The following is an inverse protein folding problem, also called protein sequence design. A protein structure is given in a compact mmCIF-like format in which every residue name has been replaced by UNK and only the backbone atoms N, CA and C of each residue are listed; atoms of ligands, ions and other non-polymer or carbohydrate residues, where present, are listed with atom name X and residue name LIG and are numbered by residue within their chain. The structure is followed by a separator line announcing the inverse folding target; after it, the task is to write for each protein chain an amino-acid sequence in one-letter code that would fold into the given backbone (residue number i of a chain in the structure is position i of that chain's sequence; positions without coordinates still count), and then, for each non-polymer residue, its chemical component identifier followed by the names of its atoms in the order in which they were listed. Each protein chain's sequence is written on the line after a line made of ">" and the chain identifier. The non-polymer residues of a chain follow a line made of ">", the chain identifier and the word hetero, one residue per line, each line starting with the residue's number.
data_IF_247079716551
#
_entry.id   IF_247079716551
#
_cell.length_a   1.000
_cell.length_b   1.000
_cell.length_c   1.000
_cell.angle_alpha   90.00
_cell.angle_beta   90.00
_cell.angle_gamma   90.00
#
_symmetry.space_group_name_H-M   'P 1'
#
loop_
_entity.id
_entity.type
_entity.pdbx_description
1 polymer ?
#
# COMPACT_ATOMS: atom_id res chain seq x y z
N UNK A 1 33.99 4.94 -9.40
CA UNK A 1 32.86 5.37 -9.83
C UNK A 1 31.54 4.57 -10.19
N UNK A 2 32.13 3.77 -10.82
CA UNK A 2 30.99 2.41 -11.72
C UNK A 2 30.72 2.00 -10.58
N UNK A 3 31.11 1.17 -9.80
CA UNK A 3 30.37 -0.06 -8.73
C UNK A 3 29.55 0.62 -7.57
N UNK A 4 29.71 2.12 -7.57
CA UNK A 4 28.84 2.72 -6.52
C UNK A 4 27.16 3.10 -7.35
N UNK A 5 27.44 3.21 -8.10
CA UNK A 5 26.39 3.74 -9.40
C UNK A 5 25.87 2.51 -9.50
N UNK A 6 26.19 1.23 -9.85
CA UNK A 6 25.58 0.26 -9.89
C UNK A 6 25.19 -0.73 -8.46
N UNK A 7 25.65 -0.36 -7.47
CA UNK A 7 24.98 -0.72 -6.16
C UNK A 7 23.68 -0.13 -5.87
N UNK A 8 23.28 1.03 -6.54
CA UNK A 8 22.61 2.70 -5.96
C UNK A 8 21.59 1.91 -7.07
N UNK A 9 21.92 1.45 -8.35
CA UNK A 9 20.32 1.01 -9.24
C UNK A 9 20.26 -0.31 -8.98
N UNK A 10 20.98 -1.28 -8.11
CA UNK A 10 20.61 -2.62 -7.73
C UNK A 10 19.52 -2.23 -6.28
N UNK A 11 19.91 -1.30 -5.53
CA UNK A 11 19.15 -0.77 -4.34
C UNK A 11 17.40 -0.29 -4.75
N UNK A 12 17.93 0.30 -6.10
CA UNK A 12 16.91 1.36 -6.40
C UNK A 12 15.66 -0.26 -6.99
N UNK A 13 16.29 -1.26 -7.58
CA UNK A 13 15.72 -2.32 -8.02
C UNK A 13 15.04 -2.72 -6.39
N UNK A 14 15.53 -3.19 -5.86
CA UNK A 14 15.02 -4.01 -4.57
C UNK A 14 14.20 -3.09 -3.86
N UNK A 15 14.23 -1.55 -4.00
CA UNK A 15 13.12 -0.88 -3.66
C UNK A 15 11.53 -1.13 -4.63
N UNK A 16 11.95 -0.91 -5.79
CA UNK A 16 11.15 -1.24 -6.56
C UNK A 16 9.82 -2.68 -5.98
N UNK A 17 10.90 -3.64 -6.48
CA UNK A 17 10.46 -5.09 -6.13
C UNK A 17 9.76 -5.20 -4.33
N UNK A 18 9.97 -4.67 -3.08
CA UNK A 18 9.45 -4.22 -2.14
C UNK A 18 8.17 -3.68 -1.94
N UNK A 19 8.48 -2.66 -2.83
CA UNK A 19 7.50 -1.75 -2.64
C UNK A 19 6.00 -2.26 -3.18
N UNK A 20 6.30 -3.23 -4.21
CA UNK A 20 5.56 -3.67 -5.31
C UNK A 20 4.62 -5.29 -3.69
N UNK A 21 5.55 -5.29 -3.39
CA UNK A 21 5.05 -6.73 -2.11
C UNK A 21 4.48 -6.20 -1.52
N UNK A 22 4.94 -4.92 -0.96
CA UNK A 22 3.82 -4.04 -0.02
C UNK A 22 2.63 -3.46 -0.69
N UNK A 23 2.56 -3.09 -1.78
CA UNK A 23 1.37 -2.47 -2.45
C UNK A 23 0.33 -4.20 -2.38
N UNK A 24 0.72 -4.93 -2.98
CA UNK A 24 -0.40 -6.24 -3.03
C UNK A 24 -0.61 -6.48 -1.62
N UNK A 25 0.22 -7.02 -0.59
CA UNK A 25 -0.08 -7.37 0.77
C UNK A 25 -1.21 -6.39 1.02
N UNK A 26 -1.03 -4.84 1.16
CA UNK A 26 -1.86 -3.74 1.48
C UNK A 26 -3.01 -3.89 1.03
N UNK A 27 -3.32 -4.10 -0.43
CA UNK A 27 -4.33 -4.51 -0.98
C UNK A 27 -5.22 -5.22 -0.33
N UNK A 28 -4.83 -6.70 -0.49
CA UNK A 28 -5.37 -7.78 0.04
C UNK A 28 -5.99 -7.65 1.38
N UNK A 29 -5.36 -6.91 2.31
CA UNK A 29 -5.44 -6.40 3.61
C UNK A 29 -6.67 -5.68 3.42
N UNK A 30 -6.87 -4.59 2.83
CA UNK A 30 -7.71 -3.62 2.86
C UNK A 30 -9.23 -4.15 2.14
N UNK A 31 -8.79 -5.48 1.55
CA UNK A 31 -10.28 -6.00 1.12
C UNK A 31 -11.22 -7.01 2.16
N UNK A 32 -9.79 -7.32 2.34
CA UNK A 32 -10.32 -8.20 4.05
C UNK A 32 -10.92 -7.48 4.73
N UNK A 33 -10.52 -6.08 4.73
CA UNK A 33 -10.73 -5.26 6.12
C UNK A 33 -12.20 -4.89 5.94
N UNK A 34 -12.41 -4.30 4.19
CA UNK A 34 -13.71 -3.81 4.11
C UNK A 34 -14.53 -4.44 4.27
N UNK A 35 -14.71 -6.26 3.83
CA UNK A 35 -15.47 -7.43 4.13
C UNK A 35 -15.66 -7.67 5.61
N UNK A 36 -14.70 -7.68 6.63
CA UNK A 36 -14.60 -7.26 7.67
C UNK A 36 -15.14 -6.42 8.37
N UNK A 37 -15.17 -4.93 8.03
CA UNK A 37 -16.34 -3.72 8.40
C UNK A 37 -17.56 -3.89 8.16
N UNK A 38 -17.77 -4.19 6.49
CA UNK A 38 -19.35 -4.31 6.52
C UNK A 38 -20.11 -5.88 7.03
N UNK A 39 -19.61 -6.47 7.37
CA UNK A 39 -20.04 -7.80 8.18
C UNK A 39 -20.14 -7.47 9.42
N UNK A 40 -19.63 -6.86 10.38
CA UNK A 40 -19.41 -6.11 11.33
C UNK A 40 -20.77 -4.82 11.57
N UNK A 41 -21.18 -3.90 10.21
CA UNK A 41 -21.67 -2.83 10.42
C UNK A 41 -23.04 -3.59 9.68
N UNK A 42 -23.51 -4.82 9.63
CA UNK A 42 -24.63 -5.53 9.75
C UNK A 42 -25.23 -6.17 11.15
N UNK A 43 -24.07 -6.81 11.77
CA UNK A 43 -24.58 -7.09 13.31
C UNK A 43 -24.39 -6.27 14.23
N UNK A 44 -23.71 -5.30 13.95
CA UNK A 44 -23.73 -4.23 15.16
C UNK A 44 -24.99 -3.32 14.97
N UNK A 45 -25.67 -3.15 13.81
CA UNK A 45 -26.21 -2.11 13.61
C UNK A 45 -27.54 -1.63 14.58
N UNK A 46 -28.04 -2.50 15.36
CA UNK A 46 -28.74 -2.08 16.72
C UNK A 46 -27.61 -1.61 17.63
N UNK A 47 -26.65 -1.56 17.57
CA UNK A 47 -25.19 -1.05 18.36
C UNK A 47 -25.09 0.31 17.93
N UNK A 48 -24.81 1.58 18.80
CA UNK A 48 -24.26 2.78 18.37
C UNK A 48 -22.77 2.50 18.12
N UNK A 49 -22.24 2.12 19.56
CA UNK A 49 -20.52 1.46 19.43
C UNK A 49 -20.02 0.44 18.34
N UNK A 50 -20.87 -0.18 17.66
CA UNK A 50 -20.24 -1.16 16.38
C UNK A 50 -20.13 -0.31 15.16
N UNK A 51 -21.66 0.52 14.98
CA UNK A 51 -21.71 1.40 13.76
C UNK A 51 -20.36 2.27 13.79
N UNK A 52 -20.03 2.65 14.90
CA UNK A 52 -18.83 4.12 15.27
C UNK A 52 -17.54 2.76 14.54
N UNK A 53 -17.23 1.73 15.49
CA UNK A 53 -16.20 0.57 15.02
C UNK A 53 -16.07 0.25 13.97
N UNK A 54 -17.34 -0.24 13.13
CA UNK A 54 -17.49 -0.29 11.51
C UNK A 54 -16.94 1.03 10.57
N UNK A 55 -17.59 2.23 11.09
CA UNK A 55 -16.88 3.73 10.60
C UNK A 55 -15.33 3.50 10.47
N UNK A 56 -14.93 3.29 11.46
CA UNK A 56 -13.05 3.11 12.13
C UNK A 56 -12.25 2.41 11.48
N UNK A 57 -13.26 1.30 11.15
CA UNK A 57 -12.32 -0.05 10.39
C UNK A 57 -12.61 0.93 8.58
N UNK A 58 -13.26 1.35 8.29
CA UNK A 58 -13.88 1.74 6.60
C UNK A 58 -13.00 2.83 6.57
N UNK A 59 -12.49 3.64 7.58
CA UNK A 59 -11.70 5.02 7.50
C UNK A 59 -10.16 4.23 7.29
N UNK A 60 -9.79 3.33 8.09
CA UNK A 60 -8.56 2.39 8.34
C UNK A 60 -8.35 1.98 6.55
N UNK A 61 -9.13 1.10 6.61
CA UNK A 61 -9.50 1.01 5.14
C UNK A 61 -9.00 1.87 3.90
N UNK A 62 -9.45 3.09 3.85
CA UNK A 62 -9.35 3.79 3.11
C UNK A 62 -7.69 4.37 3.40
N UNK A 63 -7.56 4.82 4.52
CA UNK A 63 -5.61 4.94 4.76
C UNK A 63 -4.77 3.94 4.01
N UNK A 64 -5.26 2.50 4.04
CA UNK A 64 -4.69 1.22 3.70
C UNK A 64 -4.44 2.00 2.04
N UNK A 65 -5.61 1.98 1.24
CA UNK A 65 -6.04 2.09 -0.29
C UNK A 65 -4.93 3.37 -0.30
N UNK A 66 -4.56 4.70 0.12
CA UNK A 66 -3.82 5.76 0.04
C UNK A 66 -2.87 5.47 0.06
N UNK A 67 -1.98 4.85 0.98
CA UNK A 67 -0.64 3.87 1.11
C UNK A 67 -0.29 3.45 0.05
N UNK A 68 -1.12 2.72 -0.64
CA UNK A 68 -0.90 1.80 -1.78
C UNK A 68 -0.99 2.83 -3.05
N UNK A 69 -1.62 3.86 -3.29
CA UNK A 69 -1.20 4.59 -4.28
C UNK A 69 0.12 5.49 -4.08
N UNK A 70 0.31 5.77 -2.72
CA UNK A 70 1.78 6.19 -2.76
C UNK A 70 2.73 5.87 -3.27
N UNK A 71 2.49 4.64 -2.35
CA UNK A 71 3.84 3.82 -2.88
C UNK A 71 3.82 3.16 -4.47
N UNK A 72 2.47 3.26 -5.10
CA UNK A 72 2.59 3.33 -6.79
C UNK A 72 3.29 4.02 -7.45
N UNK A 73 3.21 5.72 -6.74
CA UNK A 73 3.60 6.69 -7.54
C UNK A 73 5.74 6.47 -7.02
N UNK A 74 5.83 6.20 -5.96
CA UNK A 74 7.06 5.99 -5.38
C UNK A 74 7.82 4.78 -6.44
N UNK A 75 7.01 3.25 -6.86
CA UNK A 75 7.91 2.70 -8.02
C UNK A 75 7.85 3.13 -9.01
N UNK A 76 7.24 4.57 -9.74
CA UNK A 76 7.32 4.99 -11.07
C UNK A 76 8.32 5.60 -11.22
N UNK A 77 8.78 6.49 -9.52
CA UNK A 77 10.01 7.11 -9.75
C UNK A 77 11.14 6.14 -9.41
N UNK A 78 10.90 5.29 -8.92
CA UNK A 78 12.30 4.33 -8.62
C UNK A 78 12.65 3.80 -10.68
N UNK A 79 11.97 3.49 -11.02
CA UNK A 79 11.83 3.17 -12.44
C UNK A 79 12.29 4.34 -13.25
N UNK A 80 11.16 5.52 -13.27
CA UNK A 80 12.03 6.75 -14.12
C UNK A 80 13.68 6.62 -13.57
N UNK A 81 14.29 6.60 -12.76
CA UNK A 81 15.43 6.65 -11.88
C UNK A 81 16.44 5.54 -12.63
N UNK A 82 16.15 4.38 -12.43
CA UNK A 82 16.73 3.20 -12.67
C UNK A 82 17.04 3.21 -14.73
N UNK A 83 15.76 4.10 -15.25
CA UNK A 83 16.17 4.40 -16.02
C UNK A 83 17.00 5.51 -17.08
N UNK A 84 17.14 6.26 -16.37
CA UNK A 84 18.10 7.31 -16.63
C UNK A 84 19.37 7.13 -16.51
N UNK A 85 19.35 6.01 -15.10
CA UNK A 85 20.95 6.09 -14.79
C UNK A 85 21.40 4.96 -15.26
N UNK A 86 21.05 4.51 -16.56
CA UNK A 86 21.38 3.41 -17.64
C UNK A 86 21.74 3.84 -18.76
N UNK A 87 21.30 5.59 -19.04
CA UNK A 87 21.81 6.48 -20.29
C UNK A 87 23.11 6.91 -20.21
#
# INVERSE_FOLDING_TARGET
>A
MSDSLQDVINAAYRIGDSTRDVCDRSRSSADRLARLGQELAVVTRPSRSGGEAAAQTMEAVRAVRQAVVALGALRREVDTFVRAARQ
#
